data_IF_015388481437
#
_entry.id   IF_015388481437
#
_cell.length_a   1.000
_cell.length_b   1.000
_cell.length_c   1.000
_cell.angle_alpha   90.00
_cell.angle_beta   90.00
_cell.angle_gamma   90.00
#
_symmetry.space_group_name_H-M   'P 1'
#
loop_
_entity.id
_entity.type
_entity.pdbx_description
1 polymer ?
#
# COMPACT_ATOMS: atom_id res chain seq x y z
N UNK A 1 32.59 -13.18 4.45
CA UNK A 1 32.54 -13.77 3.20
C UNK A 1 33.79 -13.13 2.25
N UNK A 2 34.26 -13.79 1.29
CA UNK A 2 35.37 -13.20 0.32
C UNK A 2 34.79 -12.38 -0.45
N UNK A 3 35.36 -11.28 -0.35
CA UNK A 3 35.51 -10.18 -1.47
C UNK A 3 34.56 -10.88 -3.24
N UNK A 4 33.57 -11.16 -3.54
CA UNK A 4 33.65 -11.08 -4.89
C UNK A 4 34.64 -10.70 -6.21
N UNK A 5 35.55 -11.62 -6.69
CA UNK A 5 36.52 -10.85 -7.42
C UNK A 5 35.78 -10.73 -8.88
N UNK A 6 36.26 -9.50 -9.24
CA UNK A 6 35.78 -8.64 -10.72
C UNK A 6 36.90 -9.13 -11.36
N UNK A 7 36.37 -9.14 -12.94
CA UNK A 7 37.21 -9.31 -13.62
C UNK A 7 36.76 -8.39 -15.07
N UNK A 8 37.97 -7.41 -15.76
CA UNK A 8 37.61 -6.99 -16.82
C UNK A 8 38.63 -7.74 -17.45
N UNK A 9 37.33 -7.74 -18.94
CA UNK A 9 37.37 -9.14 -20.04
C UNK A 9 37.93 -8.33 -21.65
N UNK A 10 37.00 -7.16 -21.29
CA UNK A 10 37.35 -6.46 -22.81
C UNK A 10 36.82 -4.51 -22.59
N UNK A 11 37.51 -3.84 -23.35
CA UNK A 11 37.15 -2.22 -23.28
C UNK A 11 37.22 -1.95 -24.29
N UNK A 12 36.21 -0.61 -24.45
CA UNK A 12 36.43 -0.10 -26.25
C UNK A 12 35.90 1.30 -26.02
N UNK A 13 36.31 2.61 -26.68
CA UNK A 13 35.96 3.86 -26.60
C UNK A 13 34.70 3.88 -27.02
N UNK A 14 33.55 4.50 -26.46
CA UNK A 14 32.35 4.90 -27.16
C UNK A 14 31.97 6.10 -27.16
N UNK A 15 32.26 6.93 -28.51
CA UNK A 15 31.72 8.19 -28.61
C UNK A 15 30.35 8.49 -27.96
N UNK A 16 30.22 9.26 -27.77
CA UNK A 16 28.24 9.60 -27.09
C UNK A 16 27.86 10.97 -27.24
N UNK A 17 26.48 11.64 -27.18
CA UNK A 17 26.37 12.74 -27.14
C UNK A 17 26.97 13.72 -26.12
N UNK A 18 27.34 13.27 -24.82
CA UNK A 18 28.02 14.08 -23.54
C UNK A 18 29.39 13.55 -23.95
N UNK A 19 30.20 12.97 -24.55
CA UNK A 19 31.04 12.74 -24.85
C UNK A 19 32.17 11.66 -24.86
N UNK A 20 33.42 11.28 -24.96
CA UNK A 20 33.88 10.36 -25.41
C UNK A 20 34.11 9.28 -24.20
N UNK A 21 33.65 8.16 -23.68
CA UNK A 21 33.84 7.44 -22.14
C UNK A 21 34.55 6.26 -23.11
N UNK A 22 35.57 5.46 -22.09
CA UNK A 22 35.84 4.21 -22.34
C UNK A 22 34.98 3.30 -21.72
N UNK A 23 34.29 2.43 -22.01
CA UNK A 23 33.15 1.57 -21.64
C UNK A 23 34.24 0.52 -21.70
N UNK A 24 34.17 -0.31 -20.05
CA UNK A 24 34.99 -1.45 -19.36
C UNK A 24 33.67 -2.54 -19.31
N UNK A 25 33.91 -3.85 -19.42
CA UNK A 25 32.84 -4.94 -19.57
C UNK A 25 33.94 -5.72 -18.29
N UNK A 26 33.05 -6.02 -17.48
CA UNK A 26 33.14 -7.32 -16.08
C UNK A 26 32.73 -8.54 -16.08
N UNK A 27 33.26 -9.74 -15.70
CA UNK A 27 32.69 -10.29 -15.49
C UNK A 27 32.60 -10.79 -13.85
N UNK A 28 32.60 -11.36 -13.30
CA UNK A 28 32.21 -11.82 -11.92
C UNK A 28 32.19 -13.64 -11.25
N UNK A 29 32.43 -14.05 -10.05
CA UNK A 29 32.76 -15.62 -9.88
C UNK A 29 31.21 -15.79 -9.03
N UNK A 30 30.45 -14.81 -8.95
CA UNK A 30 29.10 -14.81 -7.82
C UNK A 30 27.71 -15.08 -8.87
N UNK A 31 27.63 -14.56 -9.78
CA UNK A 31 26.74 -14.70 -10.90
C UNK A 31 27.31 -14.57 -12.36
N UNK A 32 26.18 -15.19 -12.91
CA UNK A 32 26.25 -14.99 -14.12
C UNK A 32 25.98 -13.30 -14.84
N UNK A 33 26.21 -12.29 -14.62
CA UNK A 33 25.68 -11.28 -15.11
C UNK A 33 27.04 -10.47 -15.48
N UNK A 34 26.62 -9.95 -16.47
CA UNK A 34 27.61 -8.96 -17.34
C UNK A 34 27.55 -7.21 -16.86
N UNK A 35 28.35 -6.75 -15.61
CA UNK A 35 28.53 -5.53 -15.92
C UNK A 35 29.23 -4.64 -16.38
N UNK A 36 29.06 -3.17 -16.24
CA UNK A 36 29.39 -2.37 -17.23
C UNK A 36 30.26 -0.63 -16.10
N UNK A 37 31.25 -0.25 -16.92
CA UNK A 37 31.92 0.76 -16.43
C UNK A 37 32.21 1.95 -17.61
N UNK A 38 31.32 3.00 -17.01
CA UNK A 38 32.01 4.16 -18.61
C UNK A 38 32.75 5.05 -17.47
N UNK A 39 34.13 5.35 -18.44
CA UNK A 39 35.01 5.95 -17.83
C UNK A 39 35.55 6.86 -18.75
N UNK A 40 35.33 8.29 -17.76
CA UNK A 40 35.65 9.52 -18.35
C UNK A 40 37.05 10.01 -17.61
N UNK A 41 38.14 10.04 -18.71
CA UNK A 41 39.15 10.55 -17.87
C UNK A 41 40.22 9.79 -17.39
N UNK A 42 41.28 10.18 -16.21
CA UNK A 42 42.51 9.25 -15.30
C UNK A 42 40.95 9.57 -14.34
N UNK A 43 41.21 8.08 -14.00
CA UNK A 43 40.47 8.18 -12.33
C UNK A 43 41.01 7.14 -11.12
N UNK A 44 42.41 6.57 -12.18
CA UNK A 44 43.15 5.75 -11.46
C UNK A 44 44.31 6.63 -10.34
N UNK A 45 43.91 6.07 -8.80
CA UNK A 45 44.33 6.53 -7.59
C UNK A 45 43.90 8.13 -6.93
N UNK A 46 42.55 8.60 -7.85
CA UNK A 46 42.43 9.88 -7.80
C UNK A 46 41.17 9.67 -6.96
N UNK A 47 41.29 10.57 -5.93
CA UNK A 47 40.40 11.72 -5.08
C UNK A 47 39.10 12.15 -5.51
N UNK A 48 38.25 11.83 -4.58
CA UNK A 48 36.65 12.60 -5.11
C UNK A 48 36.01 12.61 -6.52
N UNK A 49 36.23 11.34 -6.77
CA UNK A 49 35.91 11.01 -8.36
C UNK A 49 34.41 11.24 -8.63
N UNK A 50 33.64 12.12 -9.27
CA UNK A 50 32.33 12.12 -9.55
C UNK A 50 31.70 10.45 -10.11
N UNK A 51 31.23 9.85 -8.99
CA UNK A 51 30.45 8.08 -9.95
C UNK A 51 28.83 8.01 -9.77
N UNK A 52 28.33 7.76 -10.42
CA UNK A 52 27.19 7.00 -10.68
C UNK A 52 27.03 5.36 -10.55
N UNK A 53 26.60 5.09 -9.59
CA UNK A 53 26.09 3.59 -9.27
C UNK A 53 24.86 3.77 -10.09
N UNK A 54 24.77 3.07 -11.33
CA UNK A 54 23.55 2.74 -11.71
C UNK A 54 22.74 1.60 -12.54
N UNK A 55 21.53 1.49 -11.69
CA UNK A 55 21.07 -0.16 -12.35
C UNK A 55 19.89 -0.38 -13.27
N UNK A 56 20.45 -0.83 -14.02
CA UNK A 56 19.29 -1.39 -15.30
C UNK A 56 18.42 -0.86 -15.14
N UNK A 57 17.74 -0.26 -15.98
CA UNK A 57 16.18 0.03 -16.49
C UNK A 57 15.85 0.06 -18.24
N UNK A 58 15.68 -1.25 -18.64
CA UNK A 58 15.93 -1.23 -20.16
C UNK A 58 14.95 -0.26 -20.36
N UNK A 59 13.46 -0.57 -19.85
CA UNK A 59 12.35 0.61 -20.03
C UNK A 59 12.55 1.91 -20.28
N UNK A 60 13.37 2.62 -19.22
CA UNK A 60 13.82 4.05 -19.43
C UNK A 60 14.94 3.95 -19.73
N UNK A 61 16.32 3.52 -19.99
CA UNK A 61 17.33 3.53 -20.42
C UNK A 61 17.35 3.55 -21.56
N UNK A 62 16.95 2.52 -22.37
CA UNK A 62 17.26 2.42 -24.29
C UNK A 62 15.64 2.72 -24.72
N UNK A 63 14.46 2.68 -24.20
CA UNK A 63 12.87 3.04 -25.04
C UNK A 63 12.36 3.97 -24.28
N UNK A 64 13.31 5.14 -23.22
CA UNK A 64 12.74 6.38 -22.89
C UNK A 64 11.28 6.58 -21.94
N UNK A 65 11.44 5.29 -21.71
CA UNK A 65 9.72 5.31 -20.71
C UNK A 65 9.52 6.41 -20.04
N UNK A 66 8.77 7.16 -19.35
CA UNK A 66 8.17 7.80 -18.95
C UNK A 66 7.79 7.70 -17.66
N UNK A 67 7.37 6.83 -17.54
CA UNK A 67 6.93 5.71 -15.93
C UNK A 67 8.29 6.05 -15.30
N UNK A 68 9.15 6.55 -15.47
CA UNK A 68 10.17 6.42 -14.57
C UNK A 68 11.70 7.53 -15.01
N UNK A 69 12.17 7.56 -13.77
CA UNK A 69 13.39 8.33 -14.42
C UNK A 69 14.83 8.25 -14.55
N UNK A 70 15.01 6.97 -14.89
CA UNK A 70 16.10 5.95 -14.91
C UNK A 70 17.43 6.34 -16.12
N UNK A 71 15.90 6.91 -17.51
CA UNK A 71 17.42 7.35 -18.70
C UNK A 71 17.50 8.79 -18.32
N UNK A 72 17.03 9.43 -17.86
CA UNK A 72 16.80 11.12 -17.72
C UNK A 72 18.42 11.14 -16.25
N UNK A 73 18.38 10.34 -15.61
CA UNK A 73 19.56 9.98 -14.45
C UNK A 73 20.68 9.40 -14.93
N UNK A 74 20.66 9.07 -16.00
CA UNK A 74 21.71 8.11 -16.97
C UNK A 74 22.40 9.76 -17.71
N UNK A 75 21.51 10.16 -18.65
CA UNK A 75 21.66 10.75 -19.48
C UNK A 75 22.69 12.16 -18.70
N UNK A 76 21.89 12.51 -17.72
CA UNK A 76 22.50 13.82 -16.73
C UNK A 76 23.63 13.52 -15.83
N UNK A 77 23.58 12.39 -15.59
CA UNK A 77 24.74 11.67 -14.57
C UNK A 77 26.24 11.69 -16.08
N UNK A 78 25.88 11.33 -17.22
CA UNK A 78 26.88 11.12 -18.29
C UNK A 78 27.19 12.72 -18.38
N UNK A 79 26.36 13.45 -18.33
CA UNK A 79 26.59 15.44 -18.81
C UNK A 79 27.20 15.98 -17.49
N UNK A 80 27.49 15.79 -16.85
CA UNK A 80 27.58 16.20 -15.42
C UNK A 80 29.30 15.61 -15.30
N UNK A 81 29.58 14.16 -15.72
CA UNK A 81 31.14 13.58 -15.68
C UNK A 81 31.32 14.45 -16.83
N UNK A 82 30.78 14.48 -18.11
CA UNK A 82 31.50 14.99 -19.31
C UNK A 82 32.12 16.67 -18.76
N UNK A 83 31.20 17.57 -17.90
CA UNK A 83 31.10 18.72 -17.50
C UNK A 83 32.10 18.67 -16.93
N UNK A 84 32.68 17.79 -16.32
CA UNK A 84 34.14 17.65 -15.42
C UNK A 84 35.39 17.18 -15.95
N UNK A 85 35.08 16.57 -17.02
CA UNK A 85 36.09 16.33 -17.55
C UNK A 85 36.60 14.26 -17.15
N UNK A 86 36.07 13.98 -16.20
CA UNK A 86 36.83 12.80 -15.37
C UNK A 86 35.05 11.90 -14.64
N UNK A 87 35.15 10.87 -13.89
CA UNK A 87 34.04 10.16 -13.38
C UNK A 87 33.90 8.77 -14.24
N UNK A 88 33.46 8.25 -13.32
CA UNK A 88 32.74 6.92 -13.27
C UNK A 88 31.16 6.94 -13.41
N UNK A 89 30.77 5.91 -14.38
CA UNK A 89 29.75 5.61 -14.18
C UNK A 89 29.40 3.73 -13.84
N UNK A 90 29.24 3.47 -12.90
CA UNK A 90 29.24 1.78 -12.83
C UNK A 90 27.66 1.07 -13.58
N UNK A 91 27.79 0.11 -14.09
CA UNK A 91 25.97 -0.02 -14.99
C UNK A 91 25.51 -1.10 -14.26
N UNK A 92 25.22 -1.51 -13.09
CA UNK A 92 24.82 -2.56 -12.77
C UNK A 92 23.93 -2.84 -13.07
N UNK A 93 23.55 -5.14 -13.73
CA UNK A 93 23.07 -5.53 -14.49
C UNK A 93 22.16 -5.89 -13.69
N UNK A 94 20.83 -5.28 -13.23
CA UNK A 94 20.09 -5.75 -12.12
C UNK A 94 18.60 -4.80 -12.21
N UNK A 95 18.22 -5.12 -13.45
CA UNK A 95 16.86 -4.77 -13.53
C UNK A 95 15.54 -5.00 -12.61
N UNK A 96 14.51 -3.92 -12.43
CA UNK A 96 13.54 -4.03 -11.88
C UNK A 96 13.51 -3.82 -10.53
N UNK A 97 15.02 -3.27 -9.98
CA UNK A 97 15.57 -3.45 -8.41
C UNK A 97 16.06 -4.63 -8.21
N UNK A 98 16.41 -5.55 -9.29
CA UNK A 98 16.86 -7.14 -8.47
C UNK A 98 15.88 -8.33 -9.10
N UNK A 99 14.33 -7.91 -9.35
CA UNK A 99 13.38 -8.72 -9.62
C UNK A 99 13.17 -9.01 -11.27
N UNK A 100 14.39 -8.09 -12.06
CA UNK A 100 14.38 -8.73 -13.36
C UNK A 100 13.20 -8.25 -14.26
N UNK A 101 13.28 -8.23 -15.52
CA UNK A 101 12.51 -7.72 -16.72
C UNK A 101 11.31 -8.13 -16.55
N UNK A 102 10.77 -9.22 -16.54
CA UNK A 102 9.42 -10.10 -16.74
C UNK A 102 8.33 -9.66 -15.55
N UNK A 103 9.26 -9.74 -14.20
CA UNK A 103 8.62 -8.83 -13.02
C UNK A 103 8.19 -7.55 -12.81
N UNK A 104 8.99 -7.05 -13.57
CA UNK A 104 8.75 -5.44 -13.34
C UNK A 104 7.82 -5.26 -13.95
N UNK A 105 7.60 -5.96 -15.56
CA UNK A 105 6.34 -5.66 -16.69
C UNK A 105 4.90 -6.14 -16.22
N UNK A 106 5.18 -7.39 -15.27
CA UNK A 106 4.04 -7.45 -14.46
C UNK A 106 3.91 -6.48 -12.81
N UNK A 107 4.66 -5.66 -12.55
CA UNK A 107 4.93 -4.44 -11.35
C UNK A 107 4.31 -3.80 -12.41
N UNK A 108 4.89 -3.13 -13.38
CA UNK A 108 3.23 -2.19 -14.46
C UNK A 108 2.27 -2.40 -14.47
N UNK A 109 1.90 -3.39 -14.90
CA UNK A 109 0.53 -3.88 -14.82
C UNK A 109 -0.67 -3.59 -13.50
N UNK A 110 -0.08 -3.89 -12.53
CA UNK A 110 -0.08 -4.04 -11.03
C UNK A 110 -0.16 -2.34 -10.64
N UNK A 111 0.59 -1.46 -10.93
CA UNK A 111 0.41 0.27 -11.24
C UNK A 111 -0.65 0.35 -12.38
N UNK A 112 -1.08 0.84 -13.03
CA UNK A 112 -1.95 0.44 -13.53
C UNK A 112 -3.38 -0.01 -12.78
N UNK A 113 -3.16 -0.97 -12.63
CA UNK A 113 -4.42 -1.14 -11.52
C UNK A 113 -4.30 -0.32 -9.99
N UNK A 114 -3.89 0.80 -10.18
CA UNK A 114 -3.37 1.54 -8.67
C UNK A 114 -2.62 1.12 -7.87
N UNK A 115 -1.76 -0.06 -7.78
CA UNK A 115 -0.73 -0.29 -6.65
C UNK A 115 0.15 0.92 -7.29
N UNK A 116 0.67 0.96 -5.88
CA UNK A 116 2.13 1.71 -6.07
C UNK A 116 3.45 0.35 -6.19
N UNK A 117 5.08 1.16 -6.75
CA UNK A 117 5.63 0.56 -7.18
C UNK A 117 6.05 -0.96 -6.21
N UNK A 118 6.17 -0.32 -4.48
CA UNK A 118 6.34 -1.44 -3.47
C UNK A 118 5.20 -2.40 -3.48
N UNK A 119 3.89 -2.25 -3.58
CA UNK A 119 2.50 -2.69 -3.26
C UNK A 119 2.73 -3.86 -4.63
N UNK A 120 3.08 -3.08 -5.64
CA UNK A 120 3.25 -3.94 -6.67
C UNK A 120 4.21 -5.39 -6.70
N UNK A 121 5.73 -4.66 -5.93
CA UNK A 121 6.89 -6.26 -5.97
C UNK A 121 5.99 -6.98 -4.91
N UNK A 122 5.28 -6.43 -3.51
CA UNK A 122 5.44 -6.88 -2.60
C UNK A 122 3.93 -8.26 -3.00
N UNK A 123 3.29 -7.83 -3.63
CA UNK A 123 1.91 -8.95 -4.26
C UNK A 123 2.85 -9.81 -5.05
N UNK A 124 3.75 -9.79 -6.20
CA UNK A 124 4.19 -10.34 -7.22
C UNK A 124 5.11 -11.09 -6.19
N UNK A 125 5.21 -11.21 -4.58
CA UNK A 125 5.91 -12.23 -3.92
C UNK A 125 7.96 -11.86 -3.59
N UNK A 126 8.34 -10.23 -3.97
CA UNK A 126 9.67 -9.83 -3.90
C UNK A 126 9.63 -8.62 -2.87
N UNK A 127 10.25 -8.12 -2.50
CA UNK A 127 10.90 -7.29 -1.54
C UNK A 127 10.89 -5.59 -2.51
N UNK A 128 10.79 -4.88 -1.43
CA UNK A 128 10.38 -3.39 -2.18
C UNK A 128 12.19 -3.34 -2.90
N UNK A 129 12.81 -3.73 -2.82
CA UNK A 129 14.48 -3.24 -3.10
C UNK A 129 15.49 -4.38 -2.78
N UNK A 130 15.58 -5.50 -3.70
CA UNK A 130 16.51 -6.61 -3.79
C UNK A 130 17.97 -6.11 -4.42
N UNK A 131 18.39 -4.96 -4.83
CA UNK A 131 19.15 -4.32 -5.11
C UNK A 131 20.51 -4.38 -4.48
N UNK A 132 21.71 -5.37 -4.50
CA UNK A 132 23.08 -5.47 -4.37
C UNK A 132 23.80 -4.45 -4.65
N UNK A 133 25.30 -4.07 -3.92
CA UNK A 133 25.83 -3.34 -4.51
C UNK A 133 27.69 -3.98 -4.74
N UNK A 134 27.54 -5.00 -4.05
CA UNK A 134 28.63 -5.60 -4.27
C UNK A 134 29.62 -5.51 -5.58
N UNK A 135 29.20 -5.70 -6.49
CA UNK A 135 29.72 -5.64 -8.17
C UNK A 135 30.43 -3.98 -8.03
N UNK A 136 29.33 -2.82 -7.69
CA UNK A 136 30.14 -1.75 -7.99
C UNK A 136 31.18 -1.56 -7.03
N UNK A 137 31.37 -2.50 -6.08
CA UNK A 137 32.48 -1.87 -5.29
C UNK A 137 33.55 -2.40 -5.40
N UNK A 138 33.53 -3.68 -6.14
CA UNK A 138 34.86 -4.36 -7.28
C UNK A 138 35.12 -3.45 -8.17
N UNK A 139 34.57 -2.94 -8.59
CA UNK A 139 34.63 -2.27 -10.44
C UNK A 139 35.73 -0.89 -9.50
N UNK A 140 35.05 -0.42 -8.78
CA UNK A 140 35.91 0.53 -8.20
C UNK A 140 37.16 0.73 -7.34
N UNK A 141 36.86 -0.83 -7.14
CA UNK A 141 38.64 -1.32 -6.48
C UNK A 141 39.14 -1.24 -7.71
N UNK A 142 38.80 -2.41 -8.68
CA UNK A 142 39.81 -2.59 -9.82
C UNK A 142 39.77 -1.20 -10.79
N UNK A 143 39.07 -0.13 -10.82
CA UNK A 143 39.62 1.34 -11.22
C UNK A 143 40.08 2.23 -10.30
N UNK A 144 40.97 1.98 -9.25
CA UNK A 144 41.77 2.03 -8.13
C UNK A 144 41.06 3.56 -7.62
N UNK A 145 40.03 3.64 -7.65
CA UNK A 145 39.06 4.80 -7.25
C UNK A 145 39.14 4.90 -5.10
N UNK A 146 39.76 6.01 -4.99
CA UNK A 146 40.38 6.18 -3.71
C UNK A 146 38.87 6.48 -2.50
N UNK A 147 38.43 7.88 -3.17
CA UNK A 147 36.94 8.47 -2.37
C UNK A 147 36.21 8.97 -4.01
N UNK A 148 35.38 8.71 -3.78
CA UNK A 148 33.80 9.39 -4.53
C UNK A 148 32.57 10.23 -4.60
N UNK A 149 32.37 11.32 -4.79
CA UNK A 149 31.17 11.98 -4.96
C UNK A 149 30.18 11.61 -5.82
N UNK A 150 29.10 10.84 -4.60
CA UNK A 150 28.47 9.97 -5.29
C UNK A 150 26.73 11.00 -5.64
N UNK A 151 27.06 10.58 -7.54
CA UNK A 151 25.41 10.71 -8.12
C UNK A 151 24.12 9.88 -7.52
N UNK A 152 23.66 11.05 -6.58
CA UNK A 152 22.43 9.54 -5.97
C UNK A 152 21.56 10.59 -5.25
N UNK A 153 20.04 10.26 -5.14
CA UNK A 153 19.16 10.86 -4.08
C UNK A 153 18.72 9.37 -3.36
N UNK A 154 19.42 8.46 -3.09
CA UNK A 154 18.82 7.11 -2.13
C UNK A 154 20.04 7.03 -1.14
N UNK A 155 19.39 7.24 0.15
CA UNK A 155 19.98 7.44 0.98
C UNK A 155 21.14 5.77 1.64
N UNK A 156 19.97 4.68 1.39
CA UNK A 156 20.40 3.61 1.34
C UNK A 156 21.86 3.27 0.44
N UNK A 157 20.90 3.67 -0.36
CA UNK A 157 23.00 3.35 -1.66
C UNK A 157 24.24 3.92 -0.97
N UNK A 158 24.16 5.09 -0.30
CA UNK A 158 25.67 5.79 0.53
C UNK A 158 25.88 4.58 1.53
N UNK A 159 24.39 4.38 2.23
CA UNK A 159 24.89 3.53 3.41
C UNK A 159 25.81 2.18 2.83
N UNK A 160 24.88 1.59 1.73
CA UNK A 160 25.52 0.19 1.56
C UNK A 160 27.05 0.36 0.97
N UNK A 161 27.18 1.21 0.20
CA UNK A 161 28.94 1.15 -0.18
C UNK A 161 29.64 1.87 0.85
N UNK A 162 29.29 2.84 1.80
CA UNK A 162 29.96 2.64 3.05
C UNK A 162 29.73 1.55 3.43
N UNK A 163 29.52 0.71 3.95
CA UNK A 163 29.56 -0.55 4.90
C UNK A 163 30.56 -1.36 3.97
N UNK A 164 30.72 -1.46 2.84
CA UNK A 164 31.55 -2.30 2.35
C UNK A 164 32.78 -1.62 1.37
N UNK A 165 33.41 -0.46 2.41
CA UNK A 165 34.59 0.11 2.18
C UNK A 165 34.81 1.29 0.96
N UNK A 166 33.38 1.96 0.75
CA UNK A 166 33.73 2.55 -0.58
C UNK A 166 33.73 4.06 0.62
N UNK A 167 34.96 4.78 0.45
CA UNK A 167 34.83 6.04 1.00
C UNK A 167 33.40 6.97 0.42
N UNK A 168 32.51 7.21 0.48
CA UNK A 168 31.34 8.28 -0.31
C UNK A 168 32.18 9.95 0.38
N UNK A 169 32.39 10.96 -0.21
CA UNK A 169 32.81 11.84 0.79
C UNK A 169 31.88 12.92 0.38
N UNK A 170 30.86 12.71 -0.51
CA UNK A 170 29.96 13.86 -0.62
C UNK A 170 28.69 13.04 -1.63
N UNK A 171 27.85 13.40 -1.33
CA UNK A 171 26.63 13.28 -2.34
C UNK A 171 26.00 14.78 -3.36
N UNK A 172 25.92 14.07 -4.60
CA UNK A 172 25.75 14.61 -5.76
C UNK A 172 24.24 14.27 -5.78
N UNK A 173 23.42 15.69 -5.87
CA UNK A 173 22.05 15.07 -6.53
C UNK A 173 21.56 15.30 -7.56
N UNK A 174 20.65 14.44 -8.44
CA UNK A 174 20.04 14.14 -9.98
C UNK A 174 18.76 14.42 -9.74
N UNK A 175 18.06 15.53 -10.36
CA UNK A 175 16.95 16.10 -10.21
C UNK A 175 16.19 16.12 -11.19
N UNK A 176 15.30 14.59 -11.37
CA UNK A 176 14.64 14.62 -12.50
C UNK A 176 13.33 15.51 -13.02
N UNK A 177 12.75 16.03 -13.85
CA UNK A 177 11.78 16.37 -14.30
C UNK A 177 10.50 15.48 -14.48
N UNK A 178 9.83 16.35 -13.41
CA UNK A 178 7.94 16.14 -12.87
C UNK A 178 7.23 15.94 -13.94
N UNK A 179 6.69 15.07 -14.15
CA UNK A 179 6.21 14.60 -15.69
C UNK A 179 4.50 13.74 -15.26
N UNK A 180 3.42 13.86 -15.42
CA UNK A 180 2.31 13.34 -14.88
C UNK A 180 2.45 11.73 -15.03
N UNK A 181 3.30 11.56 -15.79
CA UNK A 181 3.12 9.76 -15.68
C UNK A 181 4.28 9.29 -14.85
N UNK A 182 5.67 10.00 -14.39
CA UNK A 182 6.12 9.71 -13.52
C UNK A 182 6.14 10.05 -11.96
N UNK A 183 5.29 10.94 -11.48
CA UNK A 183 4.74 12.13 -10.38
C UNK A 183 4.49 11.09 -9.38
N UNK A 184 3.49 9.85 -9.82
CA UNK A 184 3.19 8.88 -8.54
C UNK A 184 4.41 7.75 -8.08
N UNK A 185 5.59 7.79 -9.05
CA UNK A 185 6.83 7.11 -9.05
C UNK A 185 7.75 8.01 -8.03
N UNK A 186 7.82 8.84 -8.21
CA UNK A 186 8.65 9.91 -7.68
C UNK A 186 8.11 10.04 -6.43
N UNK A 187 6.86 10.04 -6.25
CA UNK A 187 6.49 10.03 -4.75
C UNK A 187 6.75 8.83 -3.62
N UNK A 188 6.60 7.84 -4.99
CA UNK A 188 6.81 6.55 -4.05
C UNK A 188 8.37 6.64 -3.40
N UNK A 189 9.32 6.99 -4.69
CA UNK A 189 10.42 7.05 -4.01
C UNK A 189 11.06 7.82 -3.22
N UNK A 190 10.20 9.49 -2.61
CA UNK A 190 10.10 10.32 -1.15
C UNK A 190 9.73 9.49 -0.30
N UNK A 191 8.43 8.67 -0.36
CA UNK A 191 7.88 8.58 0.62
C UNK A 191 7.90 7.07 1.24
N UNK A 192 8.10 6.37 0.09
CA UNK A 192 8.33 4.76 0.68
C UNK A 192 9.93 4.71 0.62
N UNK A 193 10.77 5.13 -0.03
CA UNK A 193 12.22 4.50 -0.28
C UNK A 193 13.13 6.07 0.51
N UNK A 194 12.65 6.78 1.37
CA UNK A 194 13.31 7.94 1.82
C UNK A 194 14.26 8.53 0.70
N UNK A 195 13.72 8.72 -0.37
CA UNK A 195 14.88 9.18 -1.52
C UNK A 195 14.92 10.76 -1.06
N UNK A 196 15.88 11.17 -1.45
CA UNK A 196 16.29 13.02 -1.00
C UNK A 196 15.92 13.94 -2.34
N UNK A 197 14.73 13.78 -3.12
CA UNK A 197 14.05 14.65 -4.07
C UNK A 197 13.34 15.89 -3.14
N UNK A 198 13.42 16.91 -3.48
CA UNK A 198 12.54 17.89 -4.03
C UNK A 198 11.53 18.02 -4.59
N UNK A 199 10.65 16.97 -4.18
CA UNK A 199 9.34 17.34 -5.15
C UNK A 199 8.23 18.63 -4.92
N UNK A 200 8.20 19.37 -5.84
CA UNK A 200 7.32 20.87 -5.73
C UNK A 200 5.57 20.16 -4.66
N UNK A 201 6.22 20.99 -3.36
CA UNK A 201 4.42 20.83 -2.66
C UNK A 201 3.21 20.58 -3.41
N UNK A 202 2.90 19.24 -3.50
CA UNK A 202 1.91 18.33 -4.04
C UNK A 202 0.86 19.29 -4.26
N UNK A 203 0.29 19.79 -5.46
CA UNK A 203 -0.99 20.36 -5.43
C UNK A 203 -1.61 19.19 -5.10
N UNK A 204 -3.17 19.03 -4.37
CA UNK A 204 -3.53 17.76 -4.37
C UNK A 204 -3.16 16.70 -5.74
N UNK A 205 -2.34 16.05 -5.87
CA UNK A 205 -2.76 15.14 -7.27
C UNK A 205 -4.10 15.30 -7.40
N UNK A 206 -3.71 15.66 -8.96
CA UNK A 206 -5.29 15.61 -9.51
C UNK A 206 -4.84 14.28 -10.19
N UNK A 207 -5.50 13.17 -9.68
CA UNK A 207 -6.05 11.91 -9.61
C UNK A 207 -6.48 12.15 -10.70
N UNK A 208 -5.89 11.82 -12.05
CA UNK A 208 -6.99 11.62 -13.43
C UNK A 208 -8.33 10.84 -12.72
N UNK A 209 -8.99 11.24 -12.07
CA UNK A 209 -10.19 10.53 -12.00
C UNK A 209 -11.00 9.24 -12.87
N UNK A 210 -10.36 8.14 -12.82
CA UNK A 210 -11.40 7.75 -13.36
C UNK A 210 -12.63 8.07 -12.62
N UNK A 211 -13.93 8.21 -13.13
CA UNK A 211 -15.00 8.60 -12.61
C UNK A 211 -15.51 7.28 -12.36
N UNK A 212 -15.82 6.93 -11.55
CA UNK A 212 -16.91 5.89 -11.66
C UNK A 212 -18.00 6.06 -12.47
N UNK A 213 -18.33 4.97 -12.66
CA UNK A 213 -19.69 5.00 -13.45
C UNK A 213 -20.61 5.27 -12.89
N UNK A 214 -21.67 5.91 -13.41
CA UNK A 214 -22.79 6.89 -12.87
C UNK A 214 -23.11 5.88 -12.28
N UNK A 215 -23.62 4.73 -12.26
CA UNK A 215 -24.43 3.85 -11.41
C UNK A 215 -24.07 3.39 -10.33
N UNK A 216 -22.83 3.22 -10.05
CA UNK A 216 -22.03 3.04 -9.00
C UNK A 216 -21.89 4.14 -7.87
N UNK A 217 -21.44 5.67 -8.73
CA UNK A 217 -21.59 6.59 -8.15
C UNK A 217 -22.58 7.33 -7.28
N UNK A 218 -23.86 6.86 -7.94
CA UNK A 218 -25.12 7.02 -7.69
C UNK A 218 -25.78 6.16 -6.05
N UNK A 219 -24.66 4.84 -6.13
CA UNK A 219 -25.25 4.08 -5.07
C UNK A 219 -24.31 4.42 -3.70
N UNK A 220 -22.82 4.97 -3.79
CA UNK A 220 -21.90 5.15 -3.14
C UNK A 220 -22.78 6.50 -2.48
N UNK A 221 -23.88 7.48 -3.19
CA UNK A 221 -24.20 8.35 -2.90
C UNK A 221 -25.17 8.50 -2.02
N UNK A 222 -26.21 7.48 -2.57
CA UNK A 222 -27.26 6.88 -1.56
C UNK A 222 -27.19 6.29 0.02
N UNK A 223 -25.80 5.73 -0.02
CA UNK A 223 -25.71 4.87 1.01
C UNK A 223 -24.98 5.90 2.21
N UNK A 224 -24.34 6.78 1.41
CA UNK A 224 -24.06 8.20 2.02
C UNK A 224 -24.99 8.43 2.66
N UNK A 225 -26.14 9.12 1.91
CA UNK A 225 -27.47 9.97 2.59
C UNK A 225 -27.74 8.93 3.52
N UNK A 226 -28.27 7.71 3.43
CA UNK A 226 -28.71 6.92 4.28
C UNK A 226 -27.99 6.85 5.67
N UNK A 227 -26.83 6.46 5.54
CA UNK A 227 -25.79 6.52 6.79
C UNK A 227 -25.93 7.78 7.80
N UNK A 228 -26.32 9.19 6.87
CA UNK A 228 -26.39 10.50 7.76
C UNK A 228 -28.09 10.40 8.38
N UNK A 229 -28.62 10.19 7.99
CA UNK A 229 -29.98 9.96 8.15
C UNK A 229 -30.10 8.65 9.63
N UNK A 230 -29.70 7.86 9.18
CA UNK A 230 -29.65 6.42 10.09
C UNK A 230 -28.77 7.27 11.65
N UNK A 231 -27.93 8.27 11.35
CA UNK A 231 -27.05 8.27 12.66
C UNK A 231 -27.85 9.72 12.96
N UNK A 232 -28.37 10.07 12.26
CA UNK A 232 -29.44 11.53 13.62
C UNK A 232 -30.62 10.93 14.08
N UNK A 233 -31.03 10.24 13.73
CA UNK A 233 -32.42 9.26 14.44
C UNK A 233 -31.82 8.21 15.12
N UNK A 234 -30.84 7.56 15.46
CA UNK A 234 -30.37 6.29 16.62
C UNK A 234 -29.11 6.72 17.36
N UNK A 235 -28.55 7.95 16.96
CA UNK A 235 -27.29 8.38 18.26
C UNK A 235 -25.90 7.66 17.43
N UNK A 236 -26.18 5.98 16.53
CA UNK A 236 -25.13 5.82 16.42
C UNK A 236 -24.40 5.39 15.31
N UNK A 237 -23.22 5.36 14.60
CA UNK A 237 -22.60 4.94 13.41
C UNK A 237 -23.44 4.09 12.59
N UNK A 238 -24.08 4.55 11.15
CA UNK A 238 -24.15 3.21 10.77
C UNK A 238 -23.23 2.83 10.24
N UNK A 239 -22.77 1.50 10.14
CA UNK A 239 -21.79 0.83 9.75
C UNK A 239 -22.35 -0.32 8.29
N UNK A 240 -21.06 -0.26 7.65
CA UNK A 240 -21.01 -0.76 6.27
C UNK A 240 -19.98 -1.47 6.11
N UNK A 241 -20.14 -3.21 5.68
CA UNK A 241 -18.95 -4.11 5.91
C UNK A 241 -18.71 -4.28 4.26
N UNK A 242 -17.97 -3.79 3.96
CA UNK A 242 -16.90 -3.96 2.68
C UNK A 242 -15.96 -4.81 2.63
N UNK A 243 -15.59 -5.40 1.62
CA UNK A 243 -14.67 -6.53 1.39
C UNK A 243 -14.72 -6.98 0.45
N UNK A 244 -13.64 -7.90 -0.89
CA UNK A 244 -13.48 -8.45 -1.36
C UNK A 244 -13.29 -10.07 -0.91
N UNK A 245 -14.04 -10.76 -2.11
CA UNK A 245 -13.78 -12.54 -1.85
C UNK A 245 -13.60 -13.08 -3.27
N UNK A 246 -13.20 -13.99 -3.47
CA UNK A 246 -13.66 -15.30 -4.59
C UNK A 246 -14.69 -15.61 -4.76
N UNK A 247 -15.15 -16.69 -5.71
CA UNK A 247 -16.42 -16.84 -5.97
C UNK A 247 -16.48 -18.03 -4.84
N UNK A 248 -15.48 -18.64 -4.61
CA UNK A 248 -15.78 -19.77 -2.94
C UNK A 248 -15.54 -19.16 -1.86
N UNK A 249 -15.70 -17.56 -1.28
CA UNK A 249 -15.89 -16.96 -0.21
C UNK A 249 -14.80 -16.33 0.44
N UNK A 250 -13.27 -17.06 -0.16
CA UNK A 250 -12.01 -16.57 0.34
C UNK A 250 -11.72 -15.22 0.43
N UNK A 251 -10.79 -14.72 1.13
CA UNK A 251 -10.56 -13.46 1.67
C UNK A 251 -8.93 -13.66 1.36
N UNK A 252 -8.18 -14.78 1.75
CA UNK A 252 -6.96 -14.90 1.13
C UNK A 252 -6.50 -16.41 1.02
N UNK A 253 -6.02 -16.59 0.56
CA UNK A 253 -5.13 -18.38 0.37
C UNK A 253 -4.45 -18.76 1.32
N UNK A 254 -4.02 -18.02 2.42
CA UNK A 254 -3.34 -18.59 3.34
C UNK A 254 -3.51 -17.63 4.61
N UNK A 255 -3.76 -17.36 5.91
CA UNK A 255 -3.49 -16.73 7.36
C UNK A 255 -2.85 -16.42 6.89
N UNK A 256 -2.27 -14.28 7.15
CA UNK A 256 -1.51 -13.52 6.98
C UNK A 256 -0.80 -13.19 6.14
N UNK A 257 -1.50 -13.46 4.97
CA UNK A 257 -0.49 -13.77 3.34
C UNK A 257 -2.00 -12.66 2.66
N UNK A 258 -1.38 -11.60 2.64
CA UNK A 258 -2.35 -10.42 1.61
C UNK A 258 -2.70 -11.02 0.48
N UNK A 259 -3.96 -11.09 -0.28
CA UNK A 259 -4.20 -11.83 -1.47
C UNK A 259 -5.07 -10.63 -2.51
N UNK A 260 -4.40 -10.01 -3.60
CA UNK A 260 -5.23 -9.27 -4.60
C UNK A 260 -6.36 -9.88 -5.36
N UNK A 261 -7.60 -9.31 -4.55
CA UNK A 261 -9.28 -10.06 -5.14
C UNK A 261 -9.38 -9.47 -6.26
N UNK A 262 -9.73 -8.04 -6.23
CA UNK A 262 -10.01 -7.02 -6.79
C UNK A 262 -9.46 -6.24 -7.87
N UNK A 263 -10.18 -5.79 -9.34
CA UNK A 263 -9.67 -5.90 -10.24
C UNK A 263 -9.96 -3.89 -9.94
N UNK A 264 -9.50 -3.16 -10.81
CA UNK A 264 -8.90 -1.73 -11.14
C UNK A 264 -10.30 -1.01 -10.51
N UNK A 265 -11.64 -1.38 -11.46
CA UNK A 265 -12.68 -0.19 -11.02
C UNK A 265 -13.09 -0.79 -9.36
N UNK A 266 -12.84 -1.87 -9.11
CA UNK A 266 -13.73 -2.38 -7.78
C UNK A 266 -13.15 -1.64 -6.90
N UNK A 267 -11.34 -1.61 -6.82
CA UNK A 267 -10.73 -0.83 -5.99
C UNK A 267 -10.89 0.50 -5.87
N UNK A 268 -11.39 1.43 -7.24
CA UNK A 268 -11.41 2.76 -7.21
C UNK A 268 -13.21 2.69 -6.29
N UNK A 269 -13.96 1.77 -6.38
CA UNK A 269 -15.06 2.05 -5.57
C UNK A 269 -14.95 1.59 -4.29
N UNK A 270 -14.03 0.56 -3.55
CA UNK A 270 -13.53 0.79 -2.24
C UNK A 270 -12.93 2.06 -2.04
N UNK A 271 -12.14 3.00 -2.56
CA UNK A 271 -11.70 3.94 -2.43
C UNK A 271 -13.04 5.46 -2.02
N UNK A 272 -13.87 5.28 -3.72
CA UNK A 272 -15.02 5.97 -2.89
C UNK A 272 -15.89 5.74 -1.56
N UNK A 273 -15.80 4.17 -1.28
CA UNK A 273 -16.24 4.38 -0.32
C UNK A 273 -15.98 4.46 1.31
N UNK A 274 -14.72 4.55 0.76
CA UNK A 274 -13.48 5.30 1.97
C UNK A 274 -14.20 7.01 2.14
N UNK A 275 -13.96 7.43 0.83
CA UNK A 275 -14.52 9.07 0.84
C UNK A 275 -15.76 8.95 1.33
N UNK A 276 -16.92 8.29 0.99
CA UNK A 276 -17.80 8.21 1.91
C UNK A 276 -18.09 7.61 3.07
N UNK A 277 -17.94 7.58 3.79
CA UNK A 277 -17.59 7.44 5.39
C UNK A 277 -16.85 8.01 6.19
N UNK A 278 -17.23 8.60 7.23
CA UNK A 278 -16.14 9.13 8.51
C UNK A 278 -15.17 8.47 9.14
N UNK A 279 -15.15 7.44 9.06
CA UNK A 279 -14.46 6.38 9.93
C UNK A 279 -14.49 4.87 8.96
N UNK A 280 -13.16 4.51 8.41
CA UNK A 280 -12.76 3.14 8.19
C UNK A 280 -11.88 2.06 9.70
N UNK A 281 -12.64 1.22 9.79
CA UNK A 281 -12.58 0.59 10.75
C UNK A 281 -11.71 -0.93 10.45
N UNK A 282 -10.37 -1.34 11.04
CA UNK A 282 -9.84 -2.67 10.20
C UNK A 282 -9.77 -3.75 11.73
N UNK A 283 -9.44 -4.93 12.16
CA UNK A 283 -8.38 -5.34 13.05
C UNK A 283 -6.87 -4.99 12.74
N UNK A 284 -6.19 -5.46 13.87
CA UNK A 284 -5.17 -5.28 13.83
C UNK A 284 -4.21 -6.56 13.27
N UNK A 285 -5.03 -7.93 13.12
CA UNK A 285 -4.76 -9.13 12.01
C UNK A 285 -4.56 -8.60 10.95
N UNK A 286 -5.66 -7.43 10.22
CA UNK A 286 -5.27 -6.72 8.63
C UNK A 286 -3.96 -5.89 8.74
N UNK A 287 -4.02 -5.44 9.85
CA UNK A 287 -2.70 -4.02 9.78
C UNK A 287 -1.56 -5.25 9.55
N UNK A 288 -1.66 -6.50 10.82
CA UNK A 288 -0.11 -7.06 10.92
C UNK A 288 0.25 -7.61 9.18
N UNK A 289 -0.84 -8.02 8.66
CA UNK A 289 -0.91 -8.45 7.70
C UNK A 289 -0.03 -7.77 6.36
N UNK A 290 -1.09 -6.79 6.06
CA UNK A 290 -1.20 -6.25 5.01
C UNK A 290 -0.46 -4.83 5.07
N UNK A 291 0.20 -4.24 6.22
CA UNK A 291 0.64 -2.48 6.46
C UNK A 291 -0.58 -1.54 5.95
N UNK A 292 -1.65 -1.58 6.24
CA UNK A 292 -2.78 -0.78 5.08
C UNK A 292 -2.45 0.94 5.21
N UNK A 293 -2.73 1.34 4.39
CA UNK A 293 -2.92 3.31 4.56
C UNK A 293 -3.89 3.73 4.67
N UNK A 294 -5.25 2.76 4.38
CA UNK A 294 -5.98 3.10 4.73
C UNK A 294 -6.70 4.65 4.11
N UNK A 295 -5.84 5.11 3.33
CA UNK A 295 -6.31 6.56 2.55
C UNK A 295 -7.27 6.18 1.46
N UNK A 296 -7.81 7.65 1.22
CA UNK A 296 -7.78 7.78 -0.32
C UNK A 296 -7.16 8.19 -1.75
N UNK A 297 -6.84 7.59 -2.66
CA UNK A 297 -6.22 7.61 -3.54
C UNK A 297 -6.72 7.56 -4.72
N UNK A 298 -7.39 7.05 -5.68
CA UNK A 298 -8.26 6.75 -6.45
C UNK A 298 -9.22 7.51 -6.86
N UNK A 299 -9.65 8.05 -5.97
CA UNK A 299 -10.81 9.16 -6.16
C UNK A 299 -10.99 10.51 -5.78
N UNK A 300 -10.99 11.53 -5.87
CA UNK A 300 -11.15 12.92 -5.05
C UNK A 300 -11.88 12.17 -3.99
N UNK A 301 -11.77 12.87 -3.06
CA UNK A 301 -12.32 12.64 -1.46
C UNK A 301 -11.61 12.80 -0.26
N UNK A 302 -12.34 12.89 0.80
CA UNK A 302 -11.05 13.12 2.03
C UNK A 302 -11.24 11.86 2.98
N UNK A 303 -10.09 11.75 3.40
CA UNK A 303 -9.73 10.48 3.71
C UNK A 303 -10.97 10.34 5.47
N UNK A 304 -11.01 9.06 5.54
CA UNK A 304 -11.89 8.82 6.37
C UNK A 304 -11.19 8.79 7.61
N UNK A 305 -11.55 8.84 9.43
CA UNK A 305 -10.65 8.13 10.11
C UNK A 305 -10.60 7.16 10.28
N UNK A 306 -8.72 6.48 10.83
CA UNK A 306 -8.62 5.10 10.93
C UNK A 306 -9.18 4.33 12.24
N UNK A 307 -9.16 3.46 11.68
CA UNK A 307 -9.79 2.51 13.65
C UNK A 307 -9.30 1.43 13.59
N UNK A 308 -8.45 1.08 14.62
CA UNK A 308 -8.06 -0.23 14.51
C UNK A 308 -8.58 -0.85 15.65
N UNK A 309 -8.84 -1.93 15.59
CA UNK A 309 -9.26 -2.85 16.98
C UNK A 309 -8.12 -3.38 17.07
N UNK A 310 -7.46 -3.29 18.31
CA UNK A 310 -6.22 -3.78 18.94
C UNK A 310 -6.49 -4.50 20.62
N UNK A 311 -7.50 -5.49 20.96
CA UNK A 311 -7.48 -5.56 22.22
C UNK A 311 -6.44 -5.71 23.17
N UNK A 312 -5.08 -5.77 22.80
CA UNK A 312 -3.89 -6.47 23.22
C UNK A 312 -2.67 -5.29 22.90
N UNK A 313 -2.28 -4.06 22.16
CA UNK A 313 -1.69 -2.77 21.30
C UNK A 313 -0.67 -4.00 20.88
N UNK A 314 -0.69 -4.29 19.86
CA UNK A 314 -0.08 -4.82 19.21
C UNK A 314 0.44 -4.54 17.65
N UNK A 315 0.05 -2.89 17.81
CA UNK A 315 0.40 -2.19 16.45
C UNK A 315 1.70 -2.02 16.56
N UNK A 316 2.33 -2.19 15.46
CA UNK A 316 3.68 -1.86 15.14
C UNK A 316 3.81 -0.51 14.82
N UNK A 317 5.07 -0.07 15.65
CA UNK A 317 5.45 1.23 15.99
C UNK A 317 5.92 1.92 14.49
N UNK A 318 6.23 0.63 13.56
CA UNK A 318 6.40 1.62 11.85
C UNK A 318 5.23 1.19 10.92
N UNK A 319 4.60 1.08 11.20
CA UNK A 319 3.04 0.56 10.74
C UNK A 319 2.57 2.03 10.09
N UNK A 320 2.64 2.23 8.96
CA UNK A 320 2.13 3.28 7.88
C UNK A 320 1.01 3.63 8.05
N UNK A 321 0.49 3.29 8.67
CA UNK A 321 -0.97 3.58 9.23
C UNK A 321 -0.69 4.66 10.32
N UNK A 322 0.32 4.85 10.98
CA UNK A 322 0.51 6.13 11.75
C UNK A 322 1.18 7.36 11.34
N UNK A 323 1.30 7.42 9.89
CA UNK A 323 1.70 8.16 9.61
C UNK A 323 0.18 8.86 8.55
N UNK A 324 -0.74 8.09 8.90
CA UNK A 324 -2.19 9.03 8.57
C UNK A 324 -2.44 9.95 8.47
N UNK A 325 -3.01 11.09 7.52
CA UNK A 325 -3.29 12.43 7.71
C UNK A 325 -3.75 12.78 8.85
N UNK A 326 -5.15 12.06 9.00
CA UNK A 326 -5.82 12.40 10.52
C UNK A 326 -5.77 11.69 11.44
N UNK A 327 -4.69 10.73 11.89
CA UNK A 327 -3.65 10.00 12.55
C UNK A 327 -4.23 8.60 12.62
N UNK A 328 -4.62 7.62 13.63
CA UNK A 328 -5.14 6.53 14.25
C UNK A 328 -5.28 6.81 15.48
N UNK A 329 -6.87 5.45 15.65
CA UNK A 329 -7.48 5.45 16.47
C UNK A 329 -7.37 4.27 16.90
N UNK A 330 -7.10 3.67 17.94
CA UNK A 330 -6.67 2.25 18.51
C UNK A 330 -7.55 2.11 19.64
N UNK A 331 -8.72 1.47 19.44
CA UNK A 331 -9.51 0.76 20.36
C UNK A 331 -8.96 -0.86 21.63
N UNK A 332 -9.18 -0.51 22.35
CA UNK A 332 -8.27 -1.54 23.29
C UNK A 332 -9.70 -1.89 24.75
N UNK A 333 -9.25 -2.89 25.29
CA UNK A 333 -10.02 -3.59 26.38
C UNK A 333 -9.08 -2.88 27.46
N UNK A 334 -7.95 -2.40 27.45
CA UNK A 334 -6.96 -1.96 28.44
C UNK A 334 -7.09 -0.22 28.84
N UNK A 335 -7.00 -0.35 30.36
CA UNK A 335 -6.58 0.78 30.87
C UNK A 335 -5.72 2.17 29.59
N UNK A 336 -6.34 3.19 29.90
CA UNK A 336 -5.98 4.56 28.86
C UNK A 336 -4.36 4.29 28.99
N UNK A 337 -3.76 4.16 27.73
CA UNK A 337 -2.32 4.26 28.02
C UNK A 337 -1.97 5.47 27.32
N UNK A 338 -1.22 6.23 27.44
CA UNK A 338 -0.76 7.50 26.89
C UNK A 338 0.15 7.09 25.51
N UNK A 339 -0.46 7.62 24.41
CA UNK A 339 0.05 7.30 22.83
C UNK A 339 1.21 7.36 23.00
N UNK A 340 2.16 8.49 23.60
CA UNK A 340 3.66 8.08 23.35
C UNK A 340 3.88 6.66 23.93
N UNK A 341 2.82 5.98 24.72
CA UNK A 341 3.83 4.48 24.45
C UNK A 341 4.03 3.70 23.50
N UNK A 342 3.42 4.47 22.34
CA UNK A 342 2.97 3.55 21.19
C UNK A 342 4.83 4.53 20.06
N UNK A 343 4.89 5.98 20.96
CA UNK A 343 6.37 6.18 20.17
C UNK A 343 5.71 7.19 18.76
N UNK A 344 4.21 7.35 18.71
CA UNK A 344 3.91 8.09 17.79
C UNK A 344 2.96 9.47 18.03
N UNK A 345 3.08 10.14 17.72
CA UNK A 345 2.32 11.44 18.30
C UNK A 345 0.91 11.42 17.74
N UNK A 346 0.97 10.81 16.51
CA UNK A 346 -0.97 10.92 15.67
C UNK A 346 -1.47 9.58 16.32
N UNK A 347 -1.40 8.65 17.26
CA UNK A 347 -2.21 7.40 17.61
C UNK A 347 -2.86 8.16 19.01
N UNK A 348 -3.99 7.83 18.74
CA UNK A 348 -5.32 7.88 19.78
C UNK A 348 -5.33 6.43 20.03
N UNK A 349 -5.28 6.49 21.51
CA UNK A 349 -5.84 5.49 22.07
C UNK A 349 -7.31 5.52 23.00
N UNK A 350 -8.36 4.45 22.88
CA UNK A 350 -9.68 4.91 23.13
C UNK A 350 -9.84 3.27 24.20
N UNK A 351 -9.76 2.96 25.34
CA UNK A 351 -10.57 2.51 26.28
C UNK A 351 -12.00 2.24 26.30
N UNK A 352 -12.38 0.53 25.36
CA UNK A 352 -13.55 0.68 25.62
C UNK A 352 -14.28 -0.29 26.10
N UNK A 353 -13.44 -1.09 26.33
CA UNK A 353 -13.41 -2.08 27.74
C UNK A 353 -13.95 -3.79 26.54
N UNK A 354 -14.08 -4.99 27.21
CA UNK A 354 -14.15 -6.05 26.94
C UNK A 354 -15.28 -6.36 26.94
N UNK A 355 -15.66 -6.75 25.77
CA UNK A 355 -16.86 -8.13 25.41
C UNK A 355 -16.59 -9.80 25.96
N UNK A 356 -17.49 -9.87 25.96
CA UNK A 356 -17.67 -11.51 27.19
C UNK A 356 -16.50 -12.93 26.71
N UNK A 357 -15.87 -12.16 25.04
CA UNK A 357 -14.57 -13.30 24.45
C UNK A 357 -13.21 -12.45 24.85
N UNK A 358 -13.36 -11.25 26.06
CA UNK A 358 -12.06 -10.63 26.54
C UNK A 358 -11.68 -10.06 25.31
N UNK A 359 -12.28 -9.79 24.05
CA UNK A 359 -12.37 -8.52 23.07
C UNK A 359 -12.58 -7.47 23.53
N UNK A 360 -12.41 -6.13 22.34
CA UNK A 360 -12.55 -5.14 22.05
C UNK A 360 -14.33 -5.25 22.04
N UNK A 361 -15.39 -4.95 23.28
CA UNK A 361 -16.49 -4.53 23.12
C UNK A 361 -16.92 -3.60 21.48
N UNK A 362 -17.49 -4.66 21.14
CA UNK A 362 -17.47 -3.34 19.46
C UNK A 362 -19.14 -2.33 19.86
N UNK A 363 -19.87 -2.83 20.20
CA UNK A 363 -20.99 -2.18 20.51
C UNK A 363 -20.79 -0.60 21.40
N UNK A 364 -20.09 -1.01 22.23
CA UNK A 364 -19.14 0.26 23.40
C UNK A 364 -18.43 0.87 22.60
N UNK A 365 -17.38 0.98 21.46
CA UNK A 365 -16.72 0.95 20.59
C UNK A 365 -17.96 1.94 19.80
N UNK A 366 -19.01 1.12 19.05
CA UNK A 366 -19.54 2.08 18.27
C UNK A 366 -20.76 3.25 18.70
N UNK A 367 -20.90 3.18 19.99
CA UNK A 367 -21.47 3.97 21.14
C UNK A 367 -20.36 5.26 21.65
N UNK A 368 -19.13 5.08 21.46
CA UNK A 368 -17.68 6.20 22.31
C UNK A 368 -17.79 7.22 20.67
N UNK A 369 -17.85 6.12 19.41
CA UNK A 369 -17.79 6.54 18.17
C UNK A 369 -18.54 7.99 17.83
N UNK A 370 -20.27 7.33 18.12
CA UNK A 370 -20.87 8.27 17.82
C UNK A 370 -20.98 9.27 18.97
N UNK A 371 -20.55 9.35 20.11
CA UNK A 371 -20.59 10.13 21.26
C UNK A 371 -19.37 11.47 20.58
N UNK A 372 -18.26 10.85 19.26
CA UNK A 372 -17.00 11.66 18.84
C UNK A 372 -17.44 12.21 17.72
N UNK A 373 -18.75 12.14 17.61
CA UNK A 373 -19.70 12.84 16.09
C UNK A 373 -19.47 12.36 14.86
N UNK A 374 -18.53 10.77 14.74
CA UNK A 374 -18.80 9.63 13.79
C UNK A 374 -20.16 9.25 13.40
N UNK A 375 -20.74 9.68 12.23
CA UNK A 375 -21.77 9.03 11.71
C UNK A 375 -22.13 7.78 10.92
N UNK A 376 -21.33 7.26 10.36
CA UNK A 376 -20.69 6.26 9.61
C UNK A 376 -18.96 5.49 9.95
N UNK A 377 -19.36 4.25 9.62
CA UNK A 377 -18.04 3.54 9.57
C UNK A 377 -18.26 2.48 8.61
N UNK A 378 -17.08 2.55 7.79
CA UNK A 378 -16.93 1.86 6.91
C UNK A 378 -15.71 0.35 7.81
N UNK A 379 -16.12 -0.81 7.85
CA UNK A 379 -15.65 -2.02 8.03
C UNK A 379 -14.93 -2.72 6.80
N UNK A 380 -13.67 -2.70 7.03
CA UNK A 380 -12.74 -3.12 5.85
C UNK A 380 -12.10 -4.11 6.91
N UNK A 381 -12.33 -5.09 7.10
CA UNK A 381 -11.71 -6.52 8.39
C UNK A 381 -11.41 -7.64 7.73
N UNK A 382 -10.50 -8.15 8.04
CA UNK A 382 -9.98 -9.61 8.21
C UNK A 382 -11.56 -10.32 8.73
N UNK A 383 -11.24 -11.82 8.38
CA UNK A 383 -12.05 -12.45 8.40
C UNK A 383 -13.14 -12.05 10.06
N UNK A 384 -11.81 -12.30 10.95
CA UNK A 384 -12.40 -12.31 12.29
C UNK A 384 -13.26 -10.94 12.42
N UNK A 385 -13.00 -10.09 12.42
CA UNK A 385 -13.57 -8.41 12.40
C UNK A 385 -15.41 -8.84 11.94
N UNK A 386 -15.22 -9.01 10.43
CA UNK A 386 -16.23 -9.16 9.78
C UNK A 386 -17.57 -9.98 10.90
N UNK A 387 -16.77 -10.99 10.61
CA UNK A 387 -17.67 -12.39 11.77
C UNK A 387 -18.22 -11.28 13.52
N UNK A 388 -17.55 -11.08 13.69
CA UNK A 388 -18.20 -10.12 15.02
C UNK A 388 -19.14 -9.06 14.84
N UNK A 389 -18.91 -8.20 13.24
CA UNK A 389 -19.82 -7.67 13.21
C UNK A 389 -20.96 -8.04 13.26
N UNK A 390 -20.97 -9.18 12.17
CA UNK A 390 -22.24 -10.19 11.89
C UNK A 390 -22.82 -10.98 13.22
N UNK A 391 -22.08 -11.71 13.48
CA UNK A 391 -22.28 -11.90 15.21
C UNK A 391 -22.96 -10.92 15.97
N UNK A 392 -22.53 -9.96 15.94
CA UNK A 392 -23.27 -8.85 16.97
C UNK A 392 -24.25 -8.09 16.60
N UNK A 393 -24.89 -8.52 15.66
CA UNK A 393 -25.96 -7.79 15.08
C UNK A 393 -25.54 -6.46 14.88
N UNK A 394 -24.56 -5.53 14.43
CA UNK A 394 -23.84 -4.09 14.58
C UNK A 394 -23.87 -3.87 13.07
N UNK A 395 -24.08 -4.34 11.80
CA UNK A 395 -23.45 -3.62 10.72
C UNK A 395 -25.66 -3.34 9.89
N UNK A 396 -25.19 -2.44 9.00
CA UNK A 396 -26.85 -2.15 8.62
C UNK A 396 -26.94 -2.59 7.19
N UNK A 397 -25.30 -2.44 6.26
CA UNK A 397 -25.40 -2.57 4.92
C UNK A 397 -24.25 -3.74 4.59
N UNK A 398 -23.83 -4.31 3.69
CA UNK A 398 -22.69 -4.85 3.18
C UNK A 398 -22.37 -4.66 1.96
N UNK A 399 -21.18 -4.39 1.14
CA UNK A 399 -20.83 -3.90 -0.11
C UNK A 399 -19.54 -5.31 -0.61
N UNK A 400 -19.97 -5.82 -1.11
CA UNK A 400 -19.35 -7.24 -1.36
C UNK A 400 -19.05 -6.96 -2.76
N UNK A 401 -17.44 -7.46 -3.04
CA UNK A 401 -17.26 -7.08 -4.67
C UNK A 401 -16.75 -9.02 -4.53
N UNK A 402 -17.15 -9.58 -5.26
CA UNK A 402 -16.86 -11.15 -5.73
C UNK A 402 -16.36 -10.90 -6.94
N UNK A 403 -14.69 -11.15 -6.92
CA UNK A 403 -13.70 -11.42 -7.72
C UNK A 403 -14.08 -13.43 -8.47
N UNK A 404 -13.87 -12.94 -9.98
CA UNK A 404 -14.03 -14.34 -10.71
C UNK A 404 -13.07 -15.46 -9.95
N UNK A 405 -12.32 -15.66 -9.49
CA UNK A 405 -11.83 -16.52 -8.95
C UNK A 405 -12.22 -17.65 -7.90
N UNK A 406 -11.40 -19.00 -7.96
CA UNK A 406 -11.59 -20.04 -6.73
C UNK A 406 -10.13 -19.74 -5.89
N UNK A 407 -10.37 -19.81 -4.77
CA UNK A 407 -9.32 -19.95 -4.15
C UNK A 407 -8.89 -21.09 -3.13
N UNK A 408 -10.03 -21.04 -2.06
CA UNK A 408 -10.00 -22.44 -1.45
C UNK A 408 -9.15 -22.10 -0.20
N UNK A 409 -9.18 -20.92 0.12
CA UNK A 409 -8.76 -20.15 1.75
C UNK A 409 -8.92 -20.21 2.72
N UNK A 410 -9.14 -18.61 2.96
CA UNK A 410 -9.13 -18.14 4.27
C UNK A 410 -11.12 -17.63 4.34
N UNK A 411 -12.11 -17.86 4.53
CA UNK A 411 -13.10 -17.11 4.22
C UNK A 411 -13.47 -16.03 5.02
N UNK A 412 -13.94 -14.85 4.13
CA UNK A 412 -14.49 -13.31 4.53
C UNK A 412 -15.39 -13.73 6.09
N UNK A 413 -16.07 -14.48 5.99
CA UNK A 413 -17.26 -15.01 7.16
C UNK A 413 -16.76 -16.23 7.77
N UNK A 414 -16.36 -16.75 8.95
CA UNK A 414 -15.91 -17.93 10.12
C UNK A 414 -17.30 -18.32 9.92
N UNK A 415 -17.36 -19.69 11.09
CA UNK A 415 -18.70 -20.28 10.92
C UNK A 415 -19.07 -18.91 12.45
N UNK A 416 -20.34 -18.32 11.85
CA UNK A 416 -20.81 -17.72 12.92
C UNK A 416 -21.84 -18.65 14.13
N UNK A 417 -21.72 -18.73 14.82
CA UNK A 417 -22.62 -20.09 16.30
C UNK A 417 -24.26 -19.48 15.91
N UNK A 418 -24.97 -20.52 15.84
CA UNK A 418 -26.20 -20.57 15.18
C UNK A 418 -27.21 -20.22 16.65
N UNK A 419 -26.79 -19.30 16.95
CA UNK A 419 -27.15 -18.83 19.05
C UNK A 419 -27.82 -17.71 18.82
N UNK A 420 -28.61 -17.33 17.83
CA UNK A 420 -29.39 -16.11 17.61
C UNK A 420 -30.46 -16.45 16.53
N UNK A 421 -31.38 -17.47 17.31
CA UNK A 421 -32.82 -17.98 16.50
C UNK A 421 -32.56 -19.00 15.14
N UNK A 422 -31.18 -19.40 14.76
CA UNK A 422 -30.92 -20.95 14.01
C UNK A 422 -30.90 -20.05 12.51
N UNK A 423 -31.19 -18.63 12.27
CA UNK A 423 -31.11 -18.26 10.74
C UNK A 423 -29.81 -17.61 10.51
N UNK A 424 -29.37 -17.48 9.69
CA UNK A 424 -28.44 -16.57 9.00
C UNK A 424 -29.02 -15.64 8.84
N UNK A 425 -28.14 -14.04 8.82
CA UNK A 425 -28.27 -12.71 8.15
C UNK A 425 -28.34 -12.85 6.98
N UNK A 426 -29.45 -12.00 6.12
CA UNK A 426 -30.04 -12.03 5.04
C UNK A 426 -29.78 -10.65 4.23
N UNK A 427 -29.36 -10.27 3.05
CA UNK A 427 -29.42 -9.36 2.23
C UNK A 427 -30.78 -9.04 2.10
N UNK A 428 -31.35 -7.58 2.27
CA UNK A 428 -32.47 -7.32 1.89
C UNK A 428 -32.19 -6.62 1.00
N UNK A 429 -32.91 -6.15 -0.15
CA UNK A 429 -33.02 -4.73 -1.14
C UNK A 429 -31.99 -4.67 -2.31
N UNK A 430 -31.69 -6.30 -2.48
CA UNK A 430 -29.96 -6.80 -3.07
C UNK A 430 -29.74 -6.07 -4.30
N UNK A 431 -28.45 -5.87 -4.55
CA UNK A 431 -28.33 -5.11 -5.92
C UNK A 431 -27.27 -5.64 -6.58
N UNK A 432 -27.03 -5.96 -7.63
CA UNK A 432 -25.90 -6.37 -8.24
C UNK A 432 -25.37 -5.30 -9.40
N UNK A 433 -24.02 -5.48 -9.31
CA UNK A 433 -23.63 -3.90 -10.04
C UNK A 433 -21.90 -4.67 -10.80
N UNK A 434 -21.76 -4.65 -12.04
CA UNK A 434 -20.32 -4.95 -12.67
C UNK A 434 -19.57 -4.40 -12.43
N UNK A 435 -18.39 -4.61 -12.11
CA UNK A 435 -17.24 -3.43 -11.60
C UNK A 435 -15.86 -4.21 -12.69
N UNK A 436 -15.95 -4.23 -14.03
CA UNK A 436 -15.07 -4.74 -14.52
C UNK A 436 -15.19 -6.11 -14.24
N UNK A 437 -14.14 -6.78 -14.31
CA UNK A 437 -14.59 -8.59 -14.53
C UNK A 437 -15.20 -9.01 -12.67
N UNK A 438 -15.02 -8.47 -12.12
CA UNK A 438 -15.52 -8.48 -10.64
C UNK A 438 -17.33 -7.69 -10.49
N UNK A 439 -18.02 -8.83 -9.64
CA UNK A 439 -19.46 -8.12 -9.46
C UNK A 439 -19.81 -7.89 -7.89
N UNK A 440 -20.18 -6.74 -8.05
CA UNK A 440 -20.38 -6.05 -6.80
C UNK A 440 -22.01 -6.02 -6.18
N UNK A 441 -21.66 -6.63 -5.25
CA UNK A 441 -23.00 -6.82 -4.38
C UNK A 441 -23.52 -6.20 -3.40
N UNK A 442 -24.58 -5.49 -3.57
CA UNK A 442 -24.60 -4.31 -2.60
C UNK A 442 -26.10 -4.71 -1.76
N UNK A 443 -26.48 -4.58 -0.69
CA UNK A 443 -27.72 -4.73 0.53
C UNK A 443 -27.75 -4.33 2.00
N UNK A 444 -28.95 -4.56 2.31
CA UNK A 444 -29.02 -4.10 3.74
C UNK A 444 -28.86 -5.26 4.47
N UNK A 445 -28.16 -5.50 5.36
CA UNK A 445 -28.49 -6.63 6.61
C UNK A 445 -29.54 -6.42 7.25
N UNK A 446 -30.62 -7.30 7.23
CA UNK A 446 -31.82 -8.58 7.36
C UNK A 446 -31.34 -9.51 8.82
N UNK A 447 -31.96 -9.51 9.56
CA UNK A 447 -31.68 -9.66 11.06
C UNK A 447 -32.54 -10.58 11.18
N UNK A 448 -32.75 -12.20 11.24
CA UNK A 448 -33.74 -13.20 11.62
C UNK A 448 -34.75 -12.50 13.08
N UNK A 449 -35.75 -11.98 13.10
CA UNK A 449 -36.55 -11.54 14.56
C UNK A 449 -36.45 -12.75 14.85
N UNK A 450 -36.06 -13.19 16.51
CA UNK A 450 -36.11 -14.09 17.05
C UNK A 450 -37.79 -14.56 17.69
N UNK A 451 -37.71 -16.13 17.72
CA UNK A 451 -39.32 -16.40 18.04
C UNK A 451 -39.83 -15.69 19.22
N UNK A 452 -39.30 -15.20 20.14
CA UNK A 452 -39.71 -15.11 20.79
C UNK A 452 -40.41 -13.39 21.09
N UNK A 453 -39.63 -12.23 20.09
CA UNK A 453 -39.79 -11.11 19.34
C UNK A 453 -40.92 -11.22 18.83
N UNK A 454 -41.37 -12.16 18.34
CA UNK A 454 -42.71 -12.49 16.89
C UNK A 454 -43.68 -12.85 18.32
N UNK A 455 -43.62 -13.94 19.06
CA UNK A 455 -44.76 -14.12 19.95
C UNK A 455 -45.43 -13.22 20.79
N UNK A 456 -44.55 -11.96 21.15
CA UNK A 456 -44.43 -10.84 22.05
C UNK A 456 -45.38 -9.87 21.21
N UNK A 457 -45.22 -10.09 19.95
CA UNK A 457 -45.60 -8.77 19.08
C UNK A 457 -47.22 -9.28 18.46
N UNK A 458 -47.53 -10.64 18.64
CA UNK A 458 -48.95 -11.28 18.25
C UNK A 458 -49.26 -11.37 19.74
N UNK A 459 -49.02 -11.77 20.54
CA UNK A 459 -49.73 -11.48 21.59
C UNK A 459 -50.07 -9.92 22.08
N UNK A 460 -49.21 -8.70 21.90
CA UNK A 460 -49.59 -7.66 21.81
C UNK A 460 -50.67 -6.65 21.43
N UNK A 461 -51.16 -7.61 19.85
CA UNK A 461 -52.15 -7.46 19.42
C UNK A 461 -53.10 -7.98 19.25
N UNK A 462 -53.60 -9.17 19.80
CA UNK A 462 -54.80 -10.21 20.80
C UNK A 462 -55.34 -9.28 21.96
N UNK A 463 -54.30 -8.13 22.68
CA UNK A 463 -54.77 -7.57 24.00
C UNK A 463 -55.84 -6.68 23.10
N UNK A 464 -55.20 -5.98 22.30
CA UNK A 464 -56.19 -4.56 21.73
C UNK A 464 -57.32 -4.82 21.43
N UNK A 465 -57.53 -6.27 20.48
CA UNK A 465 -58.75 -6.28 19.89
C UNK A 465 -59.81 -7.15 21.01
N UNK A 466 -59.52 -7.10 22.22
CA UNK A 466 -60.42 -7.61 23.54
C UNK A 466 -60.84 -6.02 24.10
N UNK A 467 -60.40 -5.02 23.96
CA UNK A 467 -60.72 -3.66 24.69
C UNK A 467 -61.96 -2.59 23.56
N UNK A 468 -62.31 -3.01 22.75
CA UNK A 468 -63.71 -2.71 21.82
C UNK A 468 -65.02 -3.25 21.99
#
# INVERSE_FOLDING_TARGET
MSTPIMQRTASARIPTAAGTFHLYHYTNDRDDKEHLALVMGDVEQCDRILVRVHSECMTGDVFGSLRCDCGEQLHAAMQQIAGEGRGVIVYLRQEGRGIGLAQKLRAYNLQDEGYDTVDANLLLGHQADEREYWAAVGILADLQVRSVRLLTNNPSKIEHLREQGIDVVARVPLEPSILPENAAYLETKVRRMRHLLQLPAAAPATVSGQQLPPELAQRVDALRSRAHGYAEERGLPFVTLSYAQSLDGSIAATPGRPLALSGHLALTLTHALRAAHDAILVGIGTVLADDPRLTVRMVAGPDPQPIVVDSRLRLPREARLLQHPRGVWIATTGAERPANALGAENARILAVGAGPDGRVDLRALLLELGRRGVRSVMVEGGAQVLTSFVAGQLAQAAVITIAPRLVGGVHALAAVPAQVGGAAPQLASVAYTPAGEDLVVWGDLAWPQSAATARAAATGQSSQKRRR
#
